data_IF_473812539006
#
_entry.id   IF_473812539006
#
_cell.length_a   1.000
_cell.length_b   1.000
_cell.length_c   1.000
_cell.angle_alpha   90.00
_cell.angle_beta   90.00
_cell.angle_gamma   90.00
#
_symmetry.space_group_name_H-M   'P 1'
#
loop_
_entity.id
_entity.type
_entity.pdbx_description
1 polymer ?
#
# COMPACT_ATOMS: atom_id res chain seq x y z
N UNK A 1 20.20 -6.88 9.48
CA UNK A 1 21.41 -7.97 9.69
C UNK A 1 20.62 -8.68 8.02
N UNK A 2 22.08 -9.26 7.49
CA UNK A 2 21.26 -10.29 6.08
C UNK A 2 21.98 -11.66 6.21
N UNK A 3 20.93 -12.02 6.17
CA UNK A 3 20.51 -13.74 5.45
C UNK A 3 21.99 -13.87 4.26
N UNK A 4 23.05 -14.87 4.26
CA UNK A 4 23.32 -15.34 2.89
C UNK A 4 22.80 -15.88 2.25
N UNK A 5 22.64 -15.85 1.10
CA UNK A 5 21.44 -16.92 -0.30
C UNK A 5 22.19 -18.03 -0.33
N UNK A 6 23.33 -18.32 -0.29
CA UNK A 6 24.21 -19.14 -0.57
C UNK A 6 24.35 -20.44 0.66
N UNK A 7 24.83 -19.82 2.21
CA UNK A 7 24.99 -20.72 3.36
C UNK A 7 24.10 -20.36 4.57
N UNK A 8 23.30 -19.61 4.02
CA UNK A 8 22.24 -19.39 5.42
C UNK A 8 22.74 -18.27 7.11
N UNK A 9 24.15 -18.12 6.42
CA UNK A 9 24.77 -17.19 7.57
C UNK A 9 23.99 -15.69 7.86
N UNK A 10 23.88 -15.89 8.93
CA UNK A 10 23.55 -14.45 9.10
C UNK A 10 24.93 -13.10 9.20
N UNK A 11 24.97 -12.18 8.81
CA UNK A 11 25.86 -11.01 8.86
C UNK A 11 25.34 -9.76 8.81
N UNK A 12 26.49 -8.69 9.22
CA UNK A 12 25.83 -7.24 9.28
C UNK A 12 25.35 -6.71 8.06
N UNK A 13 24.68 -5.80 8.58
CA UNK A 13 23.98 -5.21 7.24
C UNK A 13 24.71 -4.08 6.73
N UNK A 14 26.14 -3.56 6.96
CA UNK A 14 27.13 -2.68 5.96
C UNK A 14 27.86 -4.11 5.07
N UNK A 15 27.64 -5.84 5.57
CA UNK A 15 28.72 -5.91 4.48
C UNK A 15 28.34 -6.57 3.40
N UNK A 16 29.28 -6.14 2.72
CA UNK A 16 29.16 -6.70 1.04
C UNK A 16 29.55 -7.92 0.73
N UNK A 17 30.20 -8.79 1.31
CA UNK A 17 30.25 -10.09 1.25
C UNK A 17 30.14 -10.69 2.65
N UNK A 18 29.39 -12.30 2.88
CA UNK A 18 29.39 -13.20 3.59
C UNK A 18 30.92 -13.62 4.11
N UNK A 19 30.56 -13.33 5.64
CA UNK A 19 31.81 -14.05 6.42
C UNK A 19 32.42 -15.20 6.08
N UNK A 20 31.54 -16.12 5.76
CA UNK A 20 31.46 -17.88 6.08
C UNK A 20 32.01 -18.00 4.74
N UNK A 21 31.40 -17.44 3.29
CA UNK A 21 31.85 -18.15 2.40
C UNK A 21 32.18 -17.58 1.39
N UNK A 22 32.55 -15.74 1.67
CA UNK A 22 32.66 -15.01 0.66
C UNK A 22 31.74 -14.84 -0.59
N UNK A 23 30.26 -14.87 -0.49
CA UNK A 23 29.26 -15.00 -1.31
C UNK A 23 29.36 -13.37 -0.90
N UNK A 24 28.97 -12.61 -2.44
CA UNK A 24 28.43 -11.22 -2.80
C UNK A 24 27.23 -11.31 -1.77
N UNK A 25 26.76 -10.40 -1.05
CA UNK A 25 25.90 -10.40 -0.31
C UNK A 25 25.13 -8.76 -0.59
N UNK A 26 24.23 -8.71 -1.32
CA UNK A 26 23.61 -7.33 -1.89
C UNK A 26 23.32 -6.43 -0.98
N UNK A 27 24.32 -5.61 -1.04
CA UNK A 27 23.93 -4.19 -0.02
C UNK A 27 22.45 -3.72 0.03
N UNK A 28 21.99 -4.14 1.06
CA UNK A 28 20.59 -3.35 1.52
C UNK A 28 21.28 -1.94 2.08
N UNK A 29 21.65 -1.19 1.11
CA UNK A 29 22.22 0.33 1.67
C UNK A 29 21.82 1.28 0.48
N UNK A 30 21.41 1.00 -0.93
CA UNK A 30 20.52 1.79 -1.79
C UNK A 30 19.23 1.19 -1.61
N UNK A 31 18.29 1.60 -1.35
CA UNK A 31 17.21 1.76 -2.60
C UNK A 31 17.32 1.14 -3.88
N UNK A 32 16.68 -0.31 -4.01
CA UNK A 32 16.92 -0.55 -5.68
C UNK A 32 15.69 0.92 -6.29
N UNK A 33 16.13 2.19 -5.97
CA UNK A 33 15.48 2.91 -6.78
C UNK A 33 16.51 2.84 -8.30
N UNK A 34 15.61 3.23 -9.08
CA UNK A 34 16.18 2.89 -10.55
C UNK A 34 15.73 4.62 -11.11
N UNK A 35 16.77 5.20 -12.03
CA UNK A 35 16.72 6.53 -12.48
C UNK A 35 16.43 6.65 -13.91
N UNK A 36 15.27 7.62 -14.37
CA UNK A 36 14.83 7.59 -15.26
C UNK A 36 14.86 8.88 -16.22
N UNK A 37 15.50 8.67 -17.50
CA UNK A 37 15.42 9.95 -18.23
C UNK A 37 14.30 10.69 -18.12
N UNK A 38 14.49 12.38 -18.13
CA UNK A 38 13.20 12.89 -18.60
C UNK A 38 12.67 13.18 -20.18
N UNK A 39 13.32 13.08 -20.88
CA UNK A 39 13.29 13.50 -22.24
C UNK A 39 13.21 12.08 -23.02
N UNK A 40 13.81 11.28 -23.16
CA UNK A 40 13.88 9.53 -23.46
C UNK A 40 13.44 8.54 -23.03
N UNK A 41 13.01 8.73 -21.58
CA UNK A 41 11.99 7.70 -20.81
C UNK A 41 12.62 6.21 -20.28
N UNK A 42 14.06 6.41 -20.53
CA UNK A 42 15.25 5.55 -20.73
C UNK A 42 15.52 5.19 -19.01
N UNK A 43 15.29 3.80 -18.74
CA UNK A 43 15.77 3.87 -17.54
C UNK A 43 17.00 3.56 -16.70
N UNK A 44 17.65 3.76 -15.24
CA UNK A 44 19.00 3.56 -15.42
C UNK A 44 19.08 2.82 -14.03
N UNK A 45 20.11 2.35 -13.31
CA UNK A 45 20.66 1.43 -12.62
C UNK A 45 21.02 3.07 -11.17
N UNK A 46 20.44 2.85 -10.29
CA UNK A 46 20.79 4.32 -9.24
C UNK A 46 22.51 5.05 -9.20
N UNK A 47 23.41 4.37 -9.98
CA UNK A 47 24.74 4.84 -9.96
C UNK A 47 24.93 5.68 -11.20
N UNK A 48 24.34 5.62 -12.23
CA UNK A 48 24.01 7.10 -13.51
C UNK A 48 23.47 8.26 -13.11
N UNK A 49 24.51 8.83 -13.37
CA UNK A 49 24.08 10.29 -13.09
C UNK A 49 23.02 11.05 -14.35
N UNK A 50 23.87 10.84 -15.62
CA UNK A 50 23.28 11.20 -16.92
C UNK A 50 22.92 10.52 -17.88
N UNK A 51 22.29 11.15 -18.86
CA UNK A 51 21.42 10.19 -19.76
C UNK A 51 22.53 9.77 -20.69
N UNK A 52 22.93 8.37 -20.99
CA UNK A 52 23.84 8.27 -22.17
C UNK A 52 23.33 8.83 -23.72
N UNK A 53 21.80 8.80 -24.14
CA UNK A 53 21.31 9.43 -25.43
C UNK A 53 20.81 10.96 -25.30
N UNK A 54 20.71 11.42 -24.64
CA UNK A 54 20.49 12.82 -24.08
C UNK A 54 21.78 13.30 -23.23
N UNK A 55 22.75 13.80 -24.43
CA UNK A 55 24.21 14.52 -23.87
C UNK A 55 23.39 16.04 -22.71
N UNK A 56 24.21 16.34 -21.77
CA UNK A 56 23.17 17.08 -20.30
C UNK A 56 22.03 17.19 -19.90
N UNK A 57 21.65 15.53 -19.97
CA UNK A 57 20.39 15.35 -18.96
C UNK A 57 20.39 14.86 -17.73
N UNK A 58 20.14 15.00 -16.78
CA UNK A 58 20.19 14.47 -15.38
C UNK A 58 19.02 13.40 -15.19
N UNK A 59 19.28 12.41 -14.98
CA UNK A 59 18.47 11.36 -14.55
C UNK A 59 17.86 11.24 -13.21
N UNK A 60 16.40 11.23 -13.17
CA UNK A 60 15.04 11.75 -12.41
C UNK A 60 15.24 10.33 -11.71
N UNK A 61 15.42 10.84 -10.11
CA UNK A 61 14.80 9.45 -9.82
C UNK A 61 13.11 8.58 -9.51
N UNK A 62 13.51 7.32 -10.36
CA UNK A 62 12.10 6.12 -10.43
C UNK A 62 12.20 5.22 -9.26
N UNK A 63 10.55 5.28 -9.10
CA UNK A 63 10.57 4.03 -8.32
C UNK A 63 9.60 3.34 -9.26
N UNK A 64 9.24 2.22 -9.63
CA UNK A 64 7.78 1.94 -10.01
C UNK A 64 7.27 1.78 -9.40
N UNK A 65 6.00 2.30 -10.28
CA UNK A 65 4.82 2.01 -9.64
C UNK A 65 4.10 0.98 -8.55
N UNK A 66 4.58 -0.48 -8.69
CA UNK A 66 4.53 -1.98 -7.82
C UNK A 66 5.08 -1.13 -6.43
N UNK A 67 6.57 -0.32 -6.32
CA UNK A 67 7.02 -0.39 -5.28
C UNK A 67 6.41 0.48 -4.02
N UNK A 68 5.80 1.59 -4.81
CA UNK A 68 4.56 2.52 -4.05
C UNK A 68 3.64 1.85 -3.15
N UNK A 69 3.06 0.93 -4.29
CA UNK A 69 1.78 0.34 -3.76
C UNK A 69 2.25 -0.36 -2.33
N UNK A 70 3.49 -0.93 -2.13
CA UNK A 70 3.75 -1.89 -1.47
C UNK A 70 3.98 -1.36 -0.03
N UNK A 71 4.94 0.40 0.22
CA UNK A 71 5.05 0.97 0.80
C UNK A 71 4.28 1.75 1.48
N UNK A 72 3.18 1.98 0.72
CA UNK A 72 1.70 2.67 1.20
C UNK A 72 1.01 1.78 2.33
N UNK A 73 0.62 0.45 1.68
CA UNK A 73 -0.06 -0.63 2.53
C UNK A 73 0.48 -0.80 3.71
N UNK A 74 1.68 -0.81 3.59
CA UNK A 74 2.40 -1.04 5.16
C UNK A 74 2.28 0.05 6.53
N UNK A 75 2.35 1.29 5.58
CA UNK A 75 1.56 2.45 6.15
C UNK A 75 0.10 2.89 6.73
N UNK A 76 -0.89 1.75 6.97
CA UNK A 76 -1.82 1.51 7.27
C UNK A 76 -2.22 2.65 8.71
N UNK A 77 -2.25 3.79 8.23
CA UNK A 77 -2.65 4.36 9.15
C UNK A 77 -3.94 3.63 10.13
N UNK A 78 -3.04 3.60 11.80
CA UNK A 78 -4.03 2.99 12.26
C UNK A 78 -5.53 2.96 12.75
N UNK A 79 -5.74 4.19 12.36
CA UNK A 79 -7.12 5.11 12.25
C UNK A 79 -8.07 4.42 11.70
N UNK A 80 -7.33 4.42 10.09
CA UNK A 80 -7.95 4.02 8.55
C UNK A 80 -8.02 2.41 9.13
N UNK A 81 -7.49 1.74 9.84
CA UNK A 81 -7.56 0.54 9.84
C UNK A 81 -8.89 -0.21 11.29
N UNK A 82 -9.01 1.11 12.10
CA UNK A 82 -10.17 1.00 12.91
C UNK A 82 -11.28 1.13 12.34
N UNK A 83 -11.13 2.05 11.06
CA UNK A 83 -12.44 2.71 10.55
C UNK A 83 -13.25 1.79 9.64
N UNK A 84 -12.34 0.60 8.87
CA UNK A 84 -12.58 -0.25 8.58
C UNK A 84 -13.19 -1.76 9.51
N UNK A 85 -12.92 -1.82 10.54
CA UNK A 85 -12.87 -2.82 11.56
C UNK A 85 -14.60 -2.37 11.81
N UNK A 86 -14.63 -1.13 12.25
CA UNK A 86 -16.18 -0.56 13.13
C UNK A 86 -17.30 -0.93 11.71
N UNK A 87 -16.80 -0.36 10.36
CA UNK A 87 -17.47 -0.54 9.41
C UNK A 87 -18.00 -1.95 9.39
N UNK A 88 -17.06 -3.08 9.52
CA UNK A 88 -17.55 -4.37 9.45
C UNK A 88 -18.36 -4.71 10.53
N UNK A 89 -18.21 -4.92 11.80
CA UNK A 89 -18.90 -4.54 13.05
C UNK A 89 -20.24 -4.18 12.76
N UNK A 90 -20.64 -2.09 12.36
CA UNK A 90 -21.49 -1.88 11.91
C UNK A 90 -22.49 -2.84 11.23
N UNK A 91 -21.99 -3.08 9.98
CA UNK A 91 -22.60 -4.15 8.79
C UNK A 91 -23.42 -5.79 9.39
N UNK A 92 -22.42 -6.41 10.42
CA UNK A 92 -22.93 -7.44 11.10
C UNK A 92 -24.40 -6.73 12.05
N UNK A 93 -24.02 -5.94 12.90
CA UNK A 93 -24.85 -5.53 13.86
C UNK A 93 -26.44 -5.03 13.14
N UNK A 94 -26.04 -4.30 11.83
CA UNK A 94 -27.52 -4.33 11.15
C UNK A 94 -28.18 -5.37 10.59
N UNK A 95 -27.29 -6.37 10.04
CA UNK A 95 -28.31 -7.25 9.76
C UNK A 95 -28.77 -8.56 10.42
N UNK A 96 -28.12 -8.56 12.04
CA UNK A 96 -28.82 -9.26 12.79
C UNK A 96 -29.83 -8.91 13.55
N UNK A 97 -29.80 -7.78 13.59
CA UNK A 97 -31.04 -6.06 13.95
C UNK A 97 -32.02 -6.46 12.95
N UNK A 98 -31.71 -6.36 11.56
CA UNK A 98 -32.45 -6.96 10.27
C UNK A 98 -33.52 -8.11 10.34
N UNK A 99 -32.73 -9.65 10.79
CA UNK A 99 -33.35 -10.54 11.25
C UNK A 99 -33.92 -10.91 12.04
N UNK A 100 -33.47 -10.21 13.14
CA UNK A 100 -34.36 -10.28 14.29
C UNK A 100 -35.89 -9.57 14.36
N UNK A 101 -35.87 -8.67 13.72
CA UNK A 101 -37.01 -7.60 13.58
C UNK A 101 -37.70 -8.36 12.50
N UNK A 102 -37.45 -8.87 11.41
CA UNK A 102 -37.73 -9.48 10.32
C UNK A 102 -38.51 -11.22 10.46
N UNK A 103 -37.90 -11.74 11.60
CA UNK A 103 -38.23 -13.03 12.11
C UNK A 103 -39.58 -12.18 13.43
N UNK A 104 -39.85 -11.71 14.45
CA UNK A 104 -40.24 -11.05 15.26
C UNK A 104 -41.77 -10.49 14.50
N UNK A 105 -41.65 -9.59 13.39
CA UNK A 105 -42.54 -9.19 12.49
C UNK A 105 -43.29 -10.27 11.44
N UNK A 106 -42.96 -11.52 11.16
CA UNK A 106 -42.67 -12.46 10.58
C UNK A 106 -43.86 -11.86 9.10
N UNK A 107 -44.44 -12.49 8.35
CA UNK A 107 -45.41 -12.51 6.69
C UNK A 107 -43.77 -11.80 5.56
N UNK A 108 -44.82 -10.90 4.91
CA UNK A 108 -43.94 -10.72 3.81
C UNK A 108 -43.44 -9.20 4.32
N UNK A 109 -44.05 -8.25 5.09
CA UNK A 109 -43.46 -7.02 5.98
C UNK A 109 -41.91 -7.28 6.84
N UNK A 110 -42.02 -8.33 7.03
CA UNK A 110 -41.29 -9.48 8.21
C UNK A 110 -39.97 -8.97 6.69
N UNK A 111 -39.99 -9.74 5.60
CA UNK A 111 -39.26 -9.70 4.47
C UNK A 111 -38.40 -8.49 4.05
N UNK A 112 -39.89 -7.31 4.30
CA UNK A 112 -39.26 -6.15 3.31
C UNK A 112 -38.40 -5.74 4.58
N UNK A 113 -38.51 -5.86 5.71
CA UNK A 113 -37.79 -5.67 6.82
C UNK A 113 -36.65 -5.70 7.10
N UNK A 114 -36.18 -7.04 6.97
CA UNK A 114 -34.90 -7.58 6.56
C UNK A 114 -33.92 -7.37 5.47
N UNK A 115 -34.49 -7.12 4.26
CA UNK A 115 -34.49 -6.94 2.79
C UNK A 115 -33.60 -5.31 3.08
N UNK A 116 -34.76 -4.77 3.50
CA UNK A 116 -34.26 -3.30 3.36
C UNK A 116 -33.32 -2.89 4.45
N UNK A 117 -32.73 -3.55 5.47
CA UNK A 117 -31.84 -3.12 6.38
C UNK A 117 -30.65 -4.15 6.13
N UNK A 118 -30.49 -4.92 4.90
CA UNK A 118 -29.84 -5.79 4.27
C UNK A 118 -29.14 -4.49 3.51
N UNK A 119 -29.59 -4.06 2.62
CA UNK A 119 -29.26 -3.27 1.37
C UNK A 119 -29.05 -2.39 2.31
N UNK A 120 -29.56 -1.35 3.02
CA UNK A 120 -28.90 -0.69 3.45
C UNK A 120 -27.55 -0.59 4.49
N UNK A 121 -27.10 -1.89 4.80
CA UNK A 121 -26.05 -2.10 5.78
C UNK A 121 -25.05 -2.32 4.66
N UNK A 122 -24.97 -3.18 3.02
CA UNK A 122 -23.91 -2.93 1.67
C UNK A 122 -23.78 -1.55 1.86
N UNK A 123 -24.94 -0.60 1.51
CA UNK A 123 -24.97 0.81 1.15
C UNK A 123 -24.00 1.15 1.84
N UNK A 124 -24.35 1.21 2.73
CA UNK A 124 -23.25 1.89 3.99
C UNK A 124 -21.80 1.46 4.10
N UNK A 125 -21.98 0.01 3.63
CA UNK A 125 -20.25 -0.66 3.91
C UNK A 125 -19.78 0.23 2.55
N UNK A 126 -20.22 0.20 1.16
CA UNK A 126 -20.00 0.51 0.08
C UNK A 126 -19.47 1.69 0.40
N UNK A 127 -20.54 2.87 0.31
CA UNK A 127 -20.02 4.03 0.96
C UNK A 127 -18.77 4.46 1.67
N UNK A 128 -18.89 3.59 2.86
CA UNK A 128 -17.54 3.74 3.69
C UNK A 128 -16.37 3.09 3.25
N UNK A 129 -16.17 2.36 2.19
CA UNK A 129 -14.96 1.84 1.73
C UNK A 129 -14.18 2.84 0.64
N UNK A 130 -15.51 3.31 0.03
CA UNK A 130 -14.82 4.35 -1.53
C UNK A 130 -14.51 5.57 -1.27
N UNK A 131 -14.78 6.09 0.67
CA UNK A 131 -14.49 7.09 1.56
C UNK A 131 -13.15 7.11 1.93
N UNK A 132 -12.54 5.61 2.60
CA UNK A 132 -11.58 5.17 2.60
C UNK A 132 -10.62 5.36 1.64
N UNK A 133 -10.93 4.53 0.66
CA UNK A 133 -10.04 4.30 -0.59
C UNK A 133 -9.48 5.89 -0.97
N UNK A 134 -10.50 7.12 -1.44
CA UNK A 134 -10.34 8.70 -1.51
C UNK A 134 -9.27 9.42 -0.08
N UNK A 135 -9.64 8.88 0.76
CA UNK A 135 -8.60 9.37 1.91
C UNK A 135 -6.97 8.73 1.51
N UNK A 136 -6.95 7.22 1.55
CA UNK A 136 -6.16 7.27 1.67
C UNK A 136 -5.14 7.32 0.25
N UNK A 137 -5.51 7.59 -1.07
CA UNK A 137 -4.99 8.45 -2.18
C UNK A 137 -4.78 9.87 -1.66
N UNK A 138 -5.47 10.83 -1.14
CA UNK A 138 -5.12 11.57 -0.87
C UNK A 138 -4.02 11.98 0.25
N UNK A 139 -3.82 11.23 1.14
CA UNK A 139 -2.46 10.78 1.76
C UNK A 139 -1.39 10.77 1.07
N UNK A 140 -1.48 9.66 -0.17
CA UNK A 140 -0.50 9.30 -0.58
C UNK A 140 0.11 10.81 -1.67
N UNK A 141 -1.27 11.40 -2.36
CA UNK A 141 -0.70 12.53 -2.96
C UNK A 141 0.16 13.49 -2.55
N UNK A 142 -0.77 13.98 -1.01
CA UNK A 142 0.24 14.75 -0.27
C UNK A 142 1.91 14.65 0.50
N UNK A 143 1.88 13.39 0.63
CA UNK A 143 3.42 12.84 1.17
C UNK A 143 4.19 12.64 -0.11
N UNK A 144 3.72 12.72 -1.09
CA UNK A 144 4.76 12.88 -2.65
C UNK A 144 5.08 14.12 -2.84
N UNK A 145 3.94 14.91 -2.68
CA UNK A 145 4.26 16.34 -2.57
C UNK A 145 5.42 16.79 -1.53
N UNK A 146 5.39 16.53 -0.87
CA UNK A 146 6.12 16.89 0.29
C UNK A 146 7.66 16.83 0.28
N UNK A 147 7.63 15.57 -0.09
CA UNK A 147 9.27 14.69 -0.17
C UNK A 147 9.59 16.05 -1.51
N UNK A 148 9.38 16.54 -2.48
CA UNK A 148 9.14 17.19 -3.73
C UNK A 148 9.94 18.74 -2.99
N UNK A 149 9.80 18.92 -1.89
CA UNK A 149 9.91 20.43 -1.22
C UNK A 149 11.25 20.30 -0.07
N UNK A 150 11.93 19.23 0.25
CA UNK A 150 12.97 19.50 0.51
C UNK A 150 14.44 19.85 -0.05
N UNK A 151 14.33 20.16 -1.05
CA UNK A 151 15.98 20.62 -1.56
C UNK A 151 16.18 22.10 -1.73
#
# INVERSE_FOLDING_TARGET
MKTCPKCGELNGDNSAACFKCGAKLETSGGAAYQKKCPKCGRIYDAKEELCAHCPDTPLAVYAPVESVYTYVDRSGSFWINCLRIIAGISFVVLVIVGIVNGVMTGGLEGFFSFLGSFVIALVSLAAVMVFLDMATDVRTIKNALSEDGEE
#
